data_IF_897606800694
#
_entry.id   IF_897606800694
#
_cell.length_a   1.000
_cell.length_b   1.000
_cell.length_c   1.000
_cell.angle_alpha   90.00
_cell.angle_beta   90.00
_cell.angle_gamma   90.00
#
_symmetry.space_group_name_H-M   'P 1'
#
loop_
_entity.id
_entity.type
_entity.pdbx_description
1 polymer ?
#
# COMPACT_ATOMS: atom_id res chain seq x y z
N UNK A 1 -21.65 11.75 -1.83
CA UNK A 1 -20.97 11.30 -2.07
C UNK A 1 -21.86 11.06 -3.96
N UNK A 2 -21.62 11.22 -4.97
CA UNK A 2 -21.66 11.60 -6.24
C UNK A 2 -20.46 10.90 -7.23
N UNK A 3 -20.99 9.52 -8.17
CA UNK A 3 -20.06 9.50 -9.06
C UNK A 3 -19.76 10.40 -9.75
N UNK A 4 -18.56 10.46 -10.35
CA UNK A 4 -17.89 11.03 -11.77
C UNK A 4 -17.80 9.87 -12.71
N UNK A 5 -17.48 9.24 -12.63
CA UNK A 5 -16.84 8.09 -13.66
C UNK A 5 -16.24 6.16 -12.64
N UNK A 6 -16.31 5.85 -13.73
CA UNK A 6 -14.94 4.59 -13.56
C UNK A 6 -14.45 4.52 -13.82
N UNK A 7 -12.89 3.71 -13.04
CA UNK A 7 -11.88 4.00 -13.37
C UNK A 7 -11.59 2.47 -14.42
N UNK A 8 -11.19 2.70 -15.49
CA UNK A 8 -11.16 1.99 -16.45
C UNK A 8 -10.38 0.45 -16.36
N UNK A 9 -8.92 0.97 -15.56
CA UNK A 9 -7.66 0.47 -15.41
C UNK A 9 -7.76 -0.66 -14.32
N UNK A 10 -8.94 -0.69 -13.33
CA UNK A 10 -8.81 -1.23 -12.09
C UNK A 10 -9.82 -2.16 -12.64
N UNK A 11 -8.78 -3.74 -11.93
CA UNK A 11 -9.46 -5.12 -11.55
C UNK A 11 -10.85 -5.30 -10.89
N UNK A 12 -10.68 -4.25 -9.83
CA UNK A 12 -12.08 -4.32 -8.88
C UNK A 12 -12.95 -3.21 -9.37
N UNK A 13 -14.52 -3.16 -9.33
CA UNK A 13 -15.27 -1.90 -9.36
C UNK A 13 -14.56 -0.43 -9.06
N UNK A 14 -13.89 0.68 -9.43
CA UNK A 14 -13.52 1.24 -8.36
C UNK A 14 -14.07 2.56 -9.37
N UNK A 15 -14.53 3.85 -8.84
CA UNK A 15 -15.41 4.83 -8.90
C UNK A 15 -14.60 6.32 -8.63
N UNK A 16 -14.40 7.24 -10.09
CA UNK A 16 -13.77 8.49 -9.14
C UNK A 16 -15.12 9.03 -8.12
N UNK A 17 -15.52 9.78 -7.12
CA UNK A 17 -15.96 9.96 -7.00
C UNK A 17 -16.11 11.62 -6.10
N UNK A 18 -17.20 12.65 -6.20
CA UNK A 18 -16.94 13.89 -5.64
C UNK A 18 -17.58 13.71 -3.77
N UNK A 19 -17.06 14.06 -2.86
CA UNK A 19 -17.31 13.88 -1.16
C UNK A 19 -18.16 15.01 -1.02
N UNK A 20 -18.90 15.74 -0.72
CA UNK A 20 -19.07 16.62 -0.21
C UNK A 20 -19.60 16.70 1.15
N UNK A 21 -19.16 17.76 2.21
CA UNK A 21 -19.73 17.93 3.55
C UNK A 21 -18.88 19.20 4.02
N UNK A 22 -20.30 20.08 4.81
CA UNK A 22 -20.30 21.28 5.27
C UNK A 22 -19.68 22.51 3.96
N UNK A 23 -20.13 22.12 3.11
CA UNK A 23 -19.84 23.04 1.63
C UNK A 23 -18.50 22.74 0.80
N UNK A 24 -17.29 21.61 1.46
CA UNK A 24 -16.52 21.66 0.85
C UNK A 24 -16.64 20.24 0.25
N UNK A 25 -16.25 20.47 -0.56
CA UNK A 25 -16.15 18.98 -1.54
C UNK A 25 -14.34 18.92 -2.36
N UNK A 26 -14.46 17.11 -1.96
CA UNK A 26 -12.90 16.74 -2.22
C UNK A 26 -13.47 15.79 -3.68
N UNK A 27 -12.22 15.10 -4.36
CA UNK A 27 -11.97 14.04 -4.99
C UNK A 27 -11.57 12.82 -4.34
N UNK A 28 -12.67 11.45 -4.74
CA UNK A 28 -11.83 10.44 -3.42
C UNK A 28 -12.31 9.15 -4.90
N UNK A 29 -11.41 8.16 -4.56
CA UNK A 29 -11.84 6.97 -5.28
C UNK A 29 -12.89 6.34 -3.81
N UNK A 30 -13.92 5.23 -4.62
CA UNK A 30 -14.43 4.38 -3.83
C UNK A 30 -15.02 3.18 -4.56
N UNK A 31 -14.49 1.95 -3.85
CA UNK A 31 -14.60 0.87 -4.21
C UNK A 31 -15.57 -0.19 -3.68
N UNK A 32 -16.83 0.09 -4.23
CA UNK A 32 -17.40 -1.07 -3.06
C UNK A 32 -17.44 -2.79 -3.21
N UNK A 33 -17.72 -2.93 -1.70
CA UNK A 33 -17.82 -4.44 -1.88
C UNK A 33 -18.37 -5.26 -2.91
N UNK A 34 -19.34 -5.19 -3.47
CA UNK A 34 -20.25 -5.67 -4.03
C UNK A 34 -19.35 -5.68 -5.77
N UNK A 35 -18.69 -5.23 -6.39
CA UNK A 35 -17.89 -4.95 -7.07
C UNK A 35 -15.93 -5.78 -6.98
N UNK A 36 -16.14 -6.14 -5.39
CA UNK A 36 -14.63 -7.00 -5.40
C UNK A 36 -14.94 -8.17 -6.42
N UNK A 37 -13.77 -8.99 -7.01
CA UNK A 37 -13.88 -10.38 -7.12
C UNK A 37 -13.14 -11.15 -6.23
N UNK A 38 -13.67 -12.13 -6.10
CA UNK A 38 -13.25 -12.99 -4.89
C UNK A 38 -12.02 -13.43 -5.50
N UNK A 39 -10.98 -13.73 -4.29
CA UNK A 39 -9.38 -14.38 -4.63
C UNK A 39 -9.14 -15.10 -3.80
N UNK A 40 -8.77 -16.29 -4.33
CA UNK A 40 -8.68 -17.89 -3.66
C UNK A 40 -7.88 -17.69 -2.21
N UNK A 41 -7.05 -17.06 -2.58
CA UNK A 41 -5.96 -16.53 -1.11
C UNK A 41 -6.18 -15.51 -0.45
N UNK A 42 -7.45 -14.76 -0.36
CA UNK A 42 -7.80 -14.08 0.21
C UNK A 42 -9.70 -14.21 0.93
N UNK A 43 -9.71 -15.31 1.42
CA UNK A 43 -11.03 -15.98 1.59
C UNK A 43 -12.14 -14.57 2.74
N UNK A 44 -11.17 -14.60 3.89
CA UNK A 44 -11.91 -13.96 4.66
C UNK A 44 -12.03 -12.44 4.90
N UNK A 45 -12.71 -11.87 4.89
CA UNK A 45 -13.17 -9.64 5.14
C UNK A 45 -13.26 -9.44 3.65
N UNK A 46 -12.67 -8.31 3.26
CA UNK A 46 -13.49 -7.94 2.18
C UNK A 46 -12.04 -6.70 1.81
N UNK A 47 -11.76 -6.41 0.59
CA UNK A 47 -10.66 -5.82 -0.01
C UNK A 47 -10.74 -4.47 0.78
N UNK A 48 -11.79 -3.99 0.76
CA UNK A 48 -12.30 -2.37 0.71
C UNK A 48 -12.12 -2.15 2.54
N UNK A 49 -12.29 -3.56 3.91
CA UNK A 49 -11.64 -3.49 4.84
C UNK A 49 -10.60 -3.35 4.64
N UNK A 50 -9.42 -4.00 4.07
CA UNK A 50 -8.05 -4.23 3.95
C UNK A 50 -7.76 -2.93 3.89
N UNK A 51 -8.07 -2.00 3.08
CA UNK A 51 -7.94 -0.87 2.53
C UNK A 51 -7.84 0.22 3.10
N UNK A 52 -9.01 0.18 4.44
CA UNK A 52 -9.34 0.64 5.58
C UNK A 52 -8.21 0.47 6.84
N UNK A 53 -8.18 -0.67 6.70
CA UNK A 53 -6.92 -0.92 8.10
C UNK A 53 -5.37 -0.97 7.75
N UNK A 54 -4.77 -0.88 5.98
CA UNK A 54 -3.89 0.12 5.61
C UNK A 54 -3.55 1.22 5.99
N UNK A 55 -4.83 2.36 5.88
CA UNK A 55 -4.79 3.49 6.33
C UNK A 55 -4.63 3.88 7.94
N UNK A 56 -5.62 2.79 8.47
CA UNK A 56 -5.41 2.77 10.40
C UNK A 56 -3.92 2.70 10.72
N UNK A 57 -3.43 1.60 9.92
CA UNK A 57 -1.98 1.36 10.23
C UNK A 57 -1.05 2.33 9.81
N UNK A 58 -0.85 2.89 8.68
CA UNK A 58 -0.46 3.88 7.94
C UNK A 58 -0.07 5.11 9.72
N UNK A 59 -1.52 5.80 9.80
CA UNK A 59 -1.58 6.66 10.66
C UNK A 59 -1.01 6.18 11.80
N UNK A 60 -1.08 5.38 12.71
CA UNK A 60 -0.70 4.97 14.08
C UNK A 60 0.58 4.50 13.99
N UNK A 61 1.48 4.40 12.64
CA UNK A 61 2.61 4.45 12.70
C UNK A 61 3.46 5.49 12.28
N UNK A 62 2.32 6.61 11.81
CA UNK A 62 3.57 7.63 11.26
C UNK A 62 4.00 7.83 9.96
N UNK A 63 3.72 6.91 9.24
CA UNK A 63 3.86 6.50 7.92
C UNK A 63 3.73 7.84 7.25
N UNK A 64 2.29 8.12 7.29
CA UNK A 64 1.35 9.31 6.32
C UNK A 64 1.76 8.37 4.62
N UNK A 65 1.85 7.21 4.36
CA UNK A 65 1.72 6.63 3.00
C UNK A 65 0.17 6.57 2.43
N UNK A 66 -0.58 5.87 3.13
CA UNK A 66 -1.87 5.82 2.69
C UNK A 66 -3.00 6.78 2.72
N UNK A 67 -3.30 7.59 1.83
CA UNK A 67 -4.21 9.11 1.89
C UNK A 67 -5.73 7.91 2.70
N UNK A 68 -6.24 9.60 3.19
CA UNK A 68 -7.68 8.98 4.16
C UNK A 68 -8.41 8.14 3.54
N UNK A 69 -8.81 7.18 4.22
CA UNK A 69 -9.81 6.10 3.92
C UNK A 69 -10.83 5.53 5.01
N UNK A 70 -11.62 5.55 4.45
CA UNK A 70 -12.62 5.12 5.68
C UNK A 70 -13.74 4.04 4.84
N UNK A 71 -14.23 3.30 5.76
CA UNK A 71 -14.83 1.77 4.96
C UNK A 71 -16.78 2.50 5.18
N UNK A 72 -17.34 2.81 4.67
CA UNK A 72 -18.99 3.60 4.87
C UNK A 72 -19.93 3.25 3.47
N UNK A 73 -21.08 2.95 3.72
CA UNK A 73 -22.47 3.19 2.95
C UNK A 73 -21.92 4.30 1.77
N UNK A 74 -21.77 3.56 0.68
CA UNK A 74 -21.89 4.44 -0.98
C UNK A 74 -23.06 4.32 -1.90
N UNK A 75 -23.08 4.94 -2.89
CA UNK A 75 -24.08 4.81 -3.90
C UNK A 75 -24.11 3.57 -4.83
N UNK A 76 -22.77 2.76 -4.20
CA UNK A 76 -23.70 1.14 -4.69
C UNK A 76 -22.94 -0.11 -3.68
N UNK A 77 -23.58 0.11 -1.97
CA UNK A 77 -23.16 -0.39 -0.91
C UNK A 77 -22.50 -0.08 -0.18
N UNK A 78 -22.08 -0.56 0.82
CA UNK A 78 -20.42 -0.75 1.72
C UNK A 78 -19.57 -0.91 0.56
N UNK A 79 -18.42 -0.13 1.00
CA UNK A 79 -17.20 0.31 -0.13
C UNK A 79 -16.14 0.87 0.88
N UNK A 80 -14.59 0.95 0.57
CA UNK A 80 -13.86 1.37 0.75
C UNK A 80 -14.18 2.91 0.09
N UNK A 81 -13.53 4.49 0.90
CA UNK A 81 -13.94 5.63 0.16
C UNK A 81 -12.49 6.30 1.02
N UNK A 82 -11.55 6.34 -0.26
CA UNK A 82 -10.14 6.98 -0.14
C UNK A 82 -10.03 8.43 -0.82
N UNK A 83 -9.22 9.38 -0.30
CA UNK A 83 -9.08 10.50 -0.57
C UNK A 83 -8.81 10.64 -2.16
N UNK A 84 -8.84 10.84 -3.23
CA UNK A 84 -7.95 11.04 -4.19
C UNK A 84 -6.48 12.13 -3.92
N UNK A 85 -5.38 11.11 -4.42
CA UNK A 85 -3.97 12.32 -4.31
C UNK A 85 -3.90 13.23 -5.80
N UNK A 86 -3.43 14.30 -5.25
CA UNK A 86 -3.40 15.13 -6.41
C UNK A 86 -4.41 15.62 -7.21
N UNK A 87 -4.34 16.34 -8.95
CA UNK A 87 -5.35 16.46 -9.48
C UNK A 87 -5.80 15.14 -9.90
N UNK A 88 -7.00 14.77 -10.34
CA UNK A 88 -7.81 13.48 -10.58
C UNK A 88 -7.37 13.83 -12.72
N UNK A 89 -6.94 14.74 -13.30
CA UNK A 89 -7.16 15.31 -14.35
C UNK A 89 -5.66 15.92 -15.10
N UNK A 90 -4.79 15.42 -14.03
CA UNK A 90 -3.27 15.68 -14.10
C UNK A 90 -2.67 14.36 -14.24
N UNK A 91 -1.41 14.11 -14.77
CA UNK A 91 -0.57 13.05 -14.84
C UNK A 91 0.09 12.85 -13.72
N UNK A 92 0.13 12.23 -12.36
CA UNK A 92 1.10 11.91 -12.00
C UNK A 92 2.66 11.71 -12.27
N UNK A 93 3.08 12.21 -10.70
CA UNK A 93 4.33 12.00 -10.59
C UNK A 93 4.83 10.73 -10.27
N UNK A 94 5.05 9.80 -11.08
CA UNK A 94 5.74 8.27 -10.37
C UNK A 94 6.80 8.30 -9.88
N UNK A 95 7.11 7.54 -9.08
CA UNK A 95 8.85 7.11 -8.08
C UNK A 95 8.84 6.01 -8.78
N UNK A 96 8.46 5.30 -9.57
CA UNK A 96 9.05 3.77 -10.25
C UNK A 96 8.78 4.05 -11.84
N UNK A 97 9.61 3.33 -12.53
CA UNK A 97 9.57 3.81 -14.11
C UNK A 97 10.04 2.88 -14.76
N UNK A 98 9.82 2.62 -16.08
CA UNK A 98 10.80 1.25 -17.04
C UNK A 98 11.53 2.04 -17.71
N UNK A 99 12.80 2.16 -17.74
CA UNK A 99 13.50 2.72 -18.95
C UNK A 99 14.68 1.91 -19.40
N UNK A 100 15.28 2.31 -20.33
CA UNK A 100 16.17 1.52 -20.90
C UNK A 100 17.68 1.06 -19.94
N UNK A 101 18.47 0.32 -19.92
CA UNK A 101 19.72 0.23 -18.98
C UNK A 101 20.41 0.91 -19.34
N UNK A 102 20.52 1.74 -19.70
CA UNK A 102 21.44 2.77 -20.64
C UNK A 102 21.21 4.03 -20.03
N UNK A 103 19.85 4.28 -19.60
CA UNK A 103 19.15 5.17 -19.36
C UNK A 103 18.43 5.94 -17.77
N UNK A 104 19.00 4.54 -16.93
CA UNK A 104 18.44 4.99 -15.54
C UNK A 104 19.19 6.54 -14.81
N UNK A 105 18.00 6.76 -14.38
CA UNK A 105 18.79 8.30 -13.73
C UNK A 105 19.55 8.11 -12.33
N UNK A 106 19.93 9.46 -12.45
CA UNK A 106 20.60 9.60 -11.00
C UNK A 106 19.94 9.31 -9.77
N UNK A 107 20.34 8.81 -8.43
CA UNK A 107 19.63 8.51 -7.48
C UNK A 107 18.37 7.36 -7.55
N UNK A 108 18.37 7.01 -9.09
CA UNK A 108 17.28 5.26 -8.96
C UNK A 108 18.12 4.25 -9.04
N UNK A 109 17.62 3.68 -8.34
CA UNK A 109 17.85 1.61 -8.10
C UNK A 109 17.34 0.79 -9.01
N UNK A 110 18.21 -0.12 -10.17
CA UNK A 110 17.30 -0.85 -10.83
C UNK A 110 16.76 -2.26 -9.63
N UNK A 111 15.23 -2.50 -10.13
CA UNK A 111 15.09 -4.15 -9.63
C UNK A 111 15.42 -4.45 -10.45
N UNK A 112 14.65 -4.55 -11.13
CA UNK A 112 14.24 -6.02 -12.48
C UNK A 112 14.41 -6.34 -13.47
N UNK A 113 15.17 -6.30 -14.16
CA UNK A 113 15.30 -6.88 -15.79
C UNK A 113 14.44 -7.10 -16.78
N UNK A 114 13.78 -6.80 -17.64
CA UNK A 114 13.19 -7.34 -18.84
C UNK A 114 13.51 -7.31 -20.00
N UNK A 115 11.96 -7.76 -21.04
CA UNK A 115 11.85 -7.06 -22.25
C UNK A 115 10.42 -6.14 -22.40
N UNK A 116 11.19 -5.34 -23.06
CA UNK A 116 9.47 -4.37 -23.81
C UNK A 116 8.76 -4.86 -24.39
N UNK A 117 7.55 -4.27 -24.99
CA UNK A 117 6.86 -4.71 -26.02
C UNK A 117 7.57 -4.97 -27.45
N UNK A 118 8.35 -3.88 -27.84
CA UNK A 118 8.89 -4.43 -28.76
C UNK A 118 10.64 -5.43 -28.80
N UNK A 119 10.27 -5.80 -27.77
CA UNK A 119 11.93 -6.86 -27.58
C UNK A 119 12.87 -6.31 -27.22
N UNK A 120 13.00 -4.92 -26.60
CA UNK A 120 14.16 -4.30 -26.70
C UNK A 120 14.45 -3.85 -25.15
N UNK A 121 15.50 -4.39 -24.61
CA UNK A 121 16.01 -4.36 -23.28
C UNK A 121 15.46 -3.55 -22.47
N UNK A 122 14.72 -3.62 -21.34
CA UNK A 122 13.98 -2.33 -20.20
C UNK A 122 14.25 -2.84 -18.36
N UNK A 123 14.54 -1.77 -17.86
CA UNK A 123 14.87 -2.17 -16.63
C UNK A 123 13.61 -1.86 -15.88
N UNK A 124 13.01 -1.88 -14.66
CA UNK A 124 12.11 -1.46 -13.59
C UNK A 124 13.49 -1.07 -12.34
N UNK A 125 12.88 0.23 -12.60
CA UNK A 125 13.86 1.26 -11.51
C UNK A 125 12.57 2.23 -10.62
N UNK A 126 13.16 2.56 -9.44
CA UNK A 126 12.89 3.14 -8.24
C UNK A 126 13.72 4.19 -7.80
N UNK A 127 13.29 5.35 -7.16
CA UNK A 127 13.84 6.28 -6.70
C UNK A 127 14.51 5.51 -5.50
N UNK A 128 16.00 6.33 -5.03
CA UNK A 128 16.89 6.27 -3.80
C UNK A 128 16.26 7.00 -3.24
N UNK A 129 14.77 7.15 -2.69
CA UNK A 129 15.05 8.28 -1.64
C UNK A 129 14.73 7.90 -0.14
N UNK A 130 14.21 8.52 0.96
CA UNK A 130 13.84 8.08 2.38
C UNK A 130 12.35 8.12 1.71
N UNK A 131 11.68 8.64 1.52
CA UNK A 131 10.02 8.87 1.25
C UNK A 131 9.44 7.70 0.28
N UNK A 132 10.58 6.93 -0.57
CA UNK A 132 10.13 5.48 -1.12
C UNK A 132 10.81 4.27 -0.25
N UNK A 133 11.70 4.95 0.29
CA UNK A 133 11.86 3.42 1.19
C UNK A 133 11.62 3.42 2.74
N UNK A 134 10.32 4.32 2.85
CA UNK A 134 9.33 4.25 3.91
C UNK A 134 8.14 3.65 3.80
N UNK A 135 7.93 3.75 2.39
CA UNK A 135 6.92 3.09 1.77
C UNK A 135 7.28 1.66 1.42
N UNK A 136 8.48 1.00 1.30
CA UNK A 136 9.26 -0.07 1.51
C UNK A 136 8.96 -0.79 2.53
N UNK A 137 9.30 0.05 3.83
CA UNK A 137 8.71 -0.64 5.04
C UNK A 137 7.43 -1.03 5.50
N UNK A 138 6.46 0.26 5.31
CA UNK A 138 5.41 -0.06 5.07
C UNK A 138 4.89 -1.32 4.74
N UNK A 139 4.93 -1.69 3.34
CA UNK A 139 4.17 -2.55 2.61
C UNK A 139 5.04 -4.28 3.02
N UNK A 140 5.84 -4.18 3.93
CA UNK A 140 6.88 -5.43 4.85
C UNK A 140 6.05 -5.47 6.18
N UNK A 141 5.26 -4.15 6.52
CA UNK A 141 4.54 -4.62 7.78
C UNK A 141 3.33 -4.87 7.24
N UNK A 142 2.64 -4.29 6.10
CA UNK A 142 0.84 -4.94 6.14
C UNK A 142 1.31 -5.92 5.05
N UNK A 143 2.38 -6.37 5.17
CA UNK A 143 2.67 -8.04 3.82
C UNK A 143 2.06 -7.33 2.40
N UNK A 144 2.00 -6.18 1.49
CA UNK A 144 1.30 -6.26 0.20
C UNK A 144 1.87 -6.98 -0.57
N UNK A 145 0.65 -7.96 -0.76
CA UNK A 145 1.26 -8.77 -2.34
C UNK A 145 0.88 -7.81 -3.54
N UNK A 146 0.63 -6.83 -3.90
CA UNK A 146 0.63 -6.71 -5.13
C UNK A 146 0.70 -4.82 -5.32
N UNK A 147 2.38 -5.04 -4.86
CA UNK A 147 2.81 -3.03 -4.80
C UNK A 147 3.58 -3.00 -6.14
N UNK A 148 2.52 -2.63 -6.91
CA UNK A 148 2.97 -1.99 -8.29
C UNK A 148 3.57 -0.24 -8.32
N UNK A 149 4.07 -0.21 -9.21
CA UNK A 149 5.06 1.05 -10.22
C UNK A 149 3.17 2.22 -9.64
N UNK A 150 3.01 1.69 -10.22
CA UNK A 150 1.88 2.98 -11.03
C UNK A 150 1.04 3.03 -9.39
N UNK A 151 1.17 2.29 -8.48
CA UNK A 151 0.39 3.11 -7.06
C UNK A 151 1.23 3.70 -6.04
N UNK A 152 2.27 4.03 -6.67
CA UNK A 152 2.92 5.43 -5.72
C UNK A 152 2.78 6.41 -6.55
N UNK A 153 2.69 7.82 -5.82
CA UNK A 153 2.54 9.35 -6.30
C UNK A 153 3.54 10.25 -5.47
N UNK A 154 3.85 11.03 -5.99
CA UNK A 154 4.22 12.13 -5.35
C UNK A 154 3.35 12.91 -5.06
N UNK A 155 3.75 13.76 -3.84
CA UNK A 155 2.43 14.61 -3.00
C UNK A 155 3.12 14.88 -2.32
N UNK A 156 2.88 16.93 -2.18
CA UNK A 156 3.50 17.60 -0.91
C UNK A 156 5.24 17.29 -0.52
N UNK A 157 5.99 16.34 -1.19
CA UNK A 157 7.39 16.40 -1.28
C UNK A 157 7.48 15.19 -0.25
N UNK A 158 6.41 14.63 0.00
CA UNK A 158 6.30 12.30 0.15
C UNK A 158 5.90 11.35 -0.98
N UNK A 159 5.22 10.28 -0.48
CA UNK A 159 4.56 9.59 -1.58
C UNK A 159 3.75 9.18 -0.55
N UNK A 160 3.02 9.08 -1.50
CA UNK A 160 1.77 8.39 -1.14
C UNK A 160 1.53 7.18 -1.90
N UNK A 161 1.14 5.98 -1.23
CA UNK A 161 0.45 4.34 -1.63
C UNK A 161 -0.89 4.40 -1.54
N UNK A 162 -1.62 3.70 -2.72
CA UNK A 162 -2.77 3.50 -2.43
C UNK A 162 -3.03 1.67 -3.35
N UNK A 163 -4.51 1.12 -3.51
CA UNK A 163 -4.33 -0.42 -3.69
C UNK A 163 -4.02 -0.92 -3.03
N UNK A 164 -4.36 -1.12 -1.53
CA UNK A 164 -3.57 -1.86 -0.81
C UNK A 164 -4.84 -3.34 0.12
N UNK A 165 -6.04 -3.12 -0.79
CA UNK A 165 -7.03 -4.27 -0.98
C UNK A 165 -6.29 -5.79 -0.96
N UNK A 166 -5.22 -5.77 -1.46
CA UNK A 166 -4.25 -7.38 -1.37
C UNK A 166 -3.55 -7.24 -0.50
N UNK A 167 -3.63 -7.16 0.99
CA UNK A 167 -2.70 -6.90 1.94
C UNK A 167 -3.02 -7.74 3.24
N UNK A 168 -2.25 -7.56 4.40
CA UNK A 168 -2.43 -8.22 5.57
C UNK A 168 -2.70 -9.92 5.70
N UNK A 169 -2.46 -10.55 4.72
CA UNK A 169 -1.88 -12.14 4.37
C UNK A 169 -1.38 -12.37 6.29
N UNK A 170 -2.15 -13.63 6.28
CA UNK A 170 -1.16 -14.61 7.49
C UNK A 170 0.38 -15.14 6.61
N UNK A 171 0.17 -15.65 5.77
CA UNK A 171 1.54 -16.15 5.13
C UNK A 171 2.16 -15.01 4.56
N UNK A 172 3.24 -15.23 4.39
CA UNK A 172 4.51 -14.36 4.14
C UNK A 172 4.37 -14.02 2.14
N UNK A 173 3.45 -13.22 1.68
CA UNK A 173 3.01 -12.60 0.91
C UNK A 173 3.80 -11.73 0.15
N UNK A 174 4.90 -10.90 0.62
CA UNK A 174 5.41 -9.48 0.11
C UNK A 174 5.53 -9.72 -1.56
N UNK A 175 5.04 -8.79 -1.93
CA UNK A 175 5.16 -8.65 -3.88
C UNK A 175 5.21 -6.82 -3.87
N UNK A 176 6.41 -6.67 -4.54
CA UNK A 176 6.73 -5.06 -4.64
C UNK A 176 7.61 -5.14 -5.80
N UNK A 177 7.56 -3.79 -6.07
CA UNK A 177 8.46 -3.20 -7.02
C UNK A 177 9.74 -2.68 -6.66
N UNK A 178 9.79 -2.52 -4.77
CA UNK A 178 10.72 -1.62 -3.78
C UNK A 178 12.07 -2.52 -3.32
N UNK A 179 12.29 -3.37 -4.44
CA UNK A 179 13.66 -4.78 -4.07
C UNK A 179 14.82 -3.73 -3.97
N UNK A 180 15.01 -2.38 -4.13
CA UNK A 180 15.97 -1.74 -4.31
C UNK A 180 16.98 -1.79 -3.00
N UNK A 181 15.74 -1.27 -2.11
CA UNK A 181 16.33 -1.46 -0.36
C UNK A 181 16.67 -2.96 -0.36
N UNK A 182 16.25 -3.89 -0.34
CA UNK A 182 16.72 -5.16 0.22
C UNK A 182 17.94 -5.23 1.06
N UNK A 183 18.04 -6.10 2.14
CA UNK A 183 19.45 -6.00 3.48
C UNK A 183 19.59 -4.72 3.71
N UNK A 184 19.06 -3.41 3.64
CA UNK A 184 19.99 -2.29 3.94
C UNK A 184 19.22 -2.64 5.49
N UNK A 185 20.20 -1.81 6.27
CA UNK A 185 19.48 -1.26 7.44
C UNK A 185 19.03 -0.35 7.26
N UNK A 186 17.51 -0.73 8.33
CA UNK A 186 16.10 0.08 8.47
C UNK A 186 17.36 1.35 9.10
N UNK A 187 16.96 2.89 8.79
CA UNK A 187 17.09 3.75 9.45
C UNK A 187 16.43 4.39 10.76
N UNK A 188 16.61 5.02 12.09
CA UNK A 188 16.00 5.20 13.27
C UNK A 188 14.71 5.53 12.78
N UNK A 189 14.57 6.50 12.12
CA UNK A 189 12.68 6.83 11.74
C UNK A 189 12.07 6.02 11.58
N UNK A 190 12.66 4.74 10.91
CA UNK A 190 11.39 3.57 10.70
C UNK A 190 11.41 2.83 11.84
N UNK A 191 12.47 2.80 12.60
CA UNK A 191 12.43 2.11 14.06
C UNK A 191 11.27 2.79 14.70
N UNK A 192 11.49 4.03 14.73
CA UNK A 192 10.76 4.93 15.81
C UNK A 192 9.28 4.46 15.49
N UNK A 193 8.94 4.66 13.92
CA UNK A 193 7.48 4.34 13.27
C UNK A 193 7.21 2.68 13.83
N UNK A 194 7.91 1.92 14.14
CA UNK A 194 7.58 0.57 14.08
C UNK A 194 7.49 0.19 15.69
N UNK A 195 7.88 0.92 16.44
CA UNK A 195 8.09 0.76 17.93
C UNK A 195 6.39 1.52 18.72
N UNK A 196 6.38 2.84 17.90
CA UNK A 196 4.62 3.73 17.75
C UNK A 196 3.60 2.34 17.50
N UNK A 197 3.82 1.57 16.42
CA UNK A 197 3.13 1.15 16.19
C UNK A 197 2.64 -0.29 16.85
N UNK A 198 3.59 -0.92 17.21
CA UNK A 198 3.60 -1.97 18.26
C UNK A 198 3.13 -1.50 19.61
N UNK A 199 3.34 -0.27 20.04
CA UNK A 199 2.85 0.09 21.14
C UNK A 199 1.35 0.58 21.16
N UNK A 200 1.15 1.10 19.69
CA UNK A 200 -0.30 1.04 19.44
C UNK A 200 -1.46 -0.04 19.25
N UNK A 201 -0.78 -0.81 18.80
CA UNK A 201 -1.36 -2.53 18.78
C UNK A 201 -1.62 -2.83 20.29
N UNK A 202 -0.65 -3.44 20.91
CA UNK A 202 -0.42 -3.54 22.37
C UNK A 202 -1.48 -2.76 23.09
N UNK A 203 -1.49 -1.51 23.28
CA UNK A 203 -2.16 -0.86 24.05
C UNK A 203 -2.17 -0.89 25.42
N UNK A 204 -2.69 0.08 26.70
CA UNK A 204 -2.88 -0.19 27.83
C UNK A 204 -3.51 -0.97 28.26
N UNK A 205 -3.37 -1.91 29.32
CA UNK A 205 -4.20 -3.25 29.89
C UNK A 205 -4.66 -4.10 28.86
N UNK A 206 -4.14 -4.54 27.43
CA UNK A 206 -4.30 -5.27 26.72
C UNK A 206 -5.47 -5.24 26.32
N UNK A 207 -5.94 -4.27 25.57
CA UNK A 207 -6.94 -4.01 24.40
C UNK A 207 -6.14 -2.49 23.80
N UNK A 208 -6.20 -2.55 22.72
CA UNK A 208 -6.25 -0.99 22.07
C UNK A 208 -6.84 -0.60 21.15
N UNK A 209 -7.27 0.88 21.45
CA UNK A 209 -8.26 1.23 20.56
C UNK A 209 -7.89 1.00 18.71
N UNK A 210 -6.88 0.72 18.39
CA UNK A 210 -6.38 0.36 17.08
C UNK A 210 -6.48 -1.14 16.96
N UNK A 211 -6.10 -1.71 17.95
CA UNK A 211 -6.86 -3.19 17.51
C UNK A 211 -8.00 -3.75 17.51
N UNK A 212 -8.69 -2.47 18.44
CA UNK A 212 -10.72 -3.00 18.23
C UNK A 212 -10.94 -2.60 16.86
N UNK A 213 -10.12 -1.62 16.67
CA UNK A 213 -10.75 -1.07 15.03
C UNK A 213 -10.12 -2.01 13.83
N UNK A 214 -9.22 -2.43 13.74
CA UNK A 214 -8.41 -3.38 13.29
C UNK A 214 -9.16 -4.49 13.39
N UNK A 215 -10.06 -5.13 14.01
CA UNK A 215 -10.37 -6.30 14.37
C UNK A 215 -11.97 -6.38 13.58
N UNK A 216 -12.38 -4.98 12.99
CA UNK A 216 -13.72 -5.15 12.17
C UNK A 216 -13.56 -5.31 10.68
N UNK A 217 -12.05 -5.32 10.70
CA UNK A 217 -11.80 -5.61 9.46
C UNK A 217 -11.25 -6.73 9.17
N UNK A 218 -10.20 -7.62 9.85
CA UNK A 218 -8.92 -8.57 9.88
C UNK A 218 -9.60 -9.32 10.70
N UNK A 219 -8.80 -10.78 10.44
CA UNK A 219 -9.10 -11.64 11.31
C UNK A 219 -8.36 -11.90 12.88
N UNK A 220 -8.84 -12.72 13.65
CA UNK A 220 -7.44 -12.78 14.71
C UNK A 220 -6.20 -12.79 14.37
N UNK A 221 -6.22 -13.98 13.61
CA UNK A 221 -4.45 -14.76 12.94
C UNK A 221 -3.56 -13.40 12.21
N UNK A 222 -4.39 -12.80 11.35
CA UNK A 222 -3.98 -11.29 10.94
C UNK A 222 -3.61 -10.30 11.23
N UNK A 223 -4.26 -10.16 12.67
CA UNK A 223 -3.87 -9.16 13.74
C UNK A 223 -2.48 -10.10 14.22
N UNK A 224 -2.93 -11.32 14.54
CA UNK A 224 -1.00 -11.94 15.08
C UNK A 224 -0.19 -11.72 14.16
N UNK A 225 -0.52 -11.89 12.91
CA UNK A 225 0.28 -12.10 12.23
C UNK A 225 1.23 -10.74 11.75
N UNK A 226 -0.09 -9.67 11.87
CA UNK A 226 0.58 -8.27 11.84
C UNK A 226 1.96 -7.69 12.96
N UNK A 227 1.52 -8.18 13.93
CA UNK A 227 2.15 -7.78 15.46
C UNK A 227 3.23 -8.73 15.44
N UNK A 228 3.44 -9.87 14.56
CA UNK A 228 4.64 -10.83 14.31
C UNK A 228 5.44 -9.96 13.59
N UNK A 229 5.41 -9.33 12.18
CA UNK A 229 5.77 -8.38 11.42
C UNK A 229 6.60 -7.73 11.63
N UNK A 230 5.21 -7.03 13.22
CA UNK A 230 6.59 -5.32 13.26
C UNK A 230 7.83 -5.95 14.47
N UNK A 231 7.48 -7.00 15.17
CA UNK A 231 8.27 -7.17 16.17
C UNK A 231 9.64 -7.54 15.61
N UNK A 232 9.28 -8.68 14.37
CA UNK A 232 10.31 -9.01 13.72
C UNK A 232 11.13 -7.94 12.94
N UNK A 233 10.84 -7.10 12.29
CA UNK A 233 11.33 -5.46 11.99
C UNK A 233 12.37 -4.92 12.70
N UNK A 234 11.78 -4.89 13.93
CA UNK A 234 12.30 -4.19 15.48
C UNK A 234 13.75 -5.07 15.81
N UNK A 235 13.35 -6.59 15.97
CA UNK A 235 14.41 -7.08 16.25
C UNK A 235 15.43 -7.66 15.13
N UNK A 236 15.42 -7.66 13.63
CA UNK A 236 16.25 -7.50 12.75
C UNK A 236 16.07 -6.29 11.80
N UNK A 237 16.75 -5.18 11.90
CA UNK A 237 16.37 -3.84 11.72
C UNK A 237 16.78 -4.20 10.19
N UNK A 238 16.15 -4.32 9.68
CA UNK A 238 16.68 -4.44 8.01
C UNK A 238 16.11 -4.70 6.87
N UNK A 239 15.98 -3.85 6.09
CA UNK A 239 14.75 -4.21 4.90
C UNK A 239 14.30 -5.74 4.27
N UNK A 240 13.41 -6.28 4.41
CA UNK A 240 13.22 -7.84 4.51
C UNK A 240 13.70 -8.35 2.32
N UNK A 241 14.23 -9.25 2.93
CA UNK A 241 14.84 -10.02 1.58
C UNK A 241 13.48 -10.63 0.37
N UNK A 242 13.97 -10.73 -0.77
CA UNK A 242 12.96 -11.47 -1.58
C UNK A 242 12.67 -12.93 -1.30
N UNK A 243 11.03 -13.50 -0.93
CA UNK A 243 10.83 -14.96 -0.55
C UNK A 243 11.07 -15.79 -1.56
N UNK A 244 11.52 -17.32 -1.17
CA UNK A 244 11.30 -17.95 -2.37
C UNK A 244 10.57 -18.72 -2.48
N UNK A 245 9.16 -19.04 -1.65
CA UNK A 245 8.43 -19.67 -2.14
C UNK A 245 6.74 -18.58 -2.50
N UNK A 246 7.33 -17.55 -2.90
CA UNK A 246 6.23 -17.00 -3.83
C UNK A 246 7.19 -15.37 -4.26
N UNK A 247 6.46 -15.40 -5.59
CA UNK A 247 6.93 -14.42 -6.72
C UNK A 247 7.35 -12.82 -6.17
N UNK A 248 8.48 -12.61 -5.85
CA UNK A 248 8.28 -11.37 -5.18
C UNK A 248 8.36 -10.36 -5.84
N UNK A 249 7.68 -10.31 -7.24
CA UNK A 249 7.75 -9.00 -7.75
C UNK A 249 5.90 -8.96 -9.05
N UNK A 250 5.17 -8.26 -8.50
CA UNK A 250 4.30 -8.39 -9.07
C UNK A 250 3.77 -8.35 -10.34
N UNK A 251 3.02 -9.08 -11.24
CA UNK A 251 2.87 -8.55 -12.92
C UNK A 251 1.33 -8.22 -13.17
N UNK A 252 1.61 -7.33 -14.16
CA UNK A 252 2.55 -6.45 -14.53
C UNK A 252 3.02 -5.39 -13.21
N UNK A 253 4.80 -5.02 -13.24
CA UNK A 253 5.44 -4.49 -12.69
C UNK A 253 4.78 -2.89 -12.46
N UNK A 254 3.58 -2.42 -13.59
CA UNK A 254 3.23 -0.93 -13.33
C UNK A 254 1.47 -0.70 -13.50
#
# INVERSE_FOLDING_TARGET
VAVVGRLAQASNHAFLVTVTAGGTSLAAIYKPVSGERPLWDFPDGTLAGRETAAYLISAAGGWDVVPETVLRQGPRGVGSLQRWVGDPYADPEYVVDVVAPDAVPDGWVPVLRGEGERGDPVVVVHEDSPAVAAVAVFDAVINNSDRKGTHLVREAGGVRGFDHGVSLHVDDKLRTVLWGFAGRPLPEVELDRLRRLDEALAGTAGRSALHSELATHLTAAELDALGARVRRLLALPAYPLPGEGWPAIPWPPL
#
